data_IF_419307490409
#
_entry.id   IF_419307490409
#
_cell.length_a   1.000
_cell.length_b   1.000
_cell.length_c   1.000
_cell.angle_alpha   90.00
_cell.angle_beta   90.00
_cell.angle_gamma   90.00
#
_symmetry.space_group_name_H-M   'P 1'
#
loop_
_entity.id
_entity.type
_entity.pdbx_description
1 polymer ?
#
# COMPACT_ATOMS: atom_id res chain seq x y z
N UNK A 1 -1.77 -6.23 -21.69
CA UNK A 1 -1.35 -5.66 -20.51
C UNK A 1 -2.16 -7.30 -19.26
N UNK A 2 -0.53 -7.95 -19.45
CA UNK A 2 -1.22 -8.95 -18.69
C UNK A 2 -1.58 -8.42 -17.25
N UNK A 3 -2.66 -8.87 -16.79
CA UNK A 3 -2.95 -8.51 -15.75
C UNK A 3 -1.85 -9.23 -14.52
N UNK A 4 -1.84 -8.23 -13.61
CA UNK A 4 -1.20 -9.00 -12.34
C UNK A 4 -1.87 -10.28 -11.55
N UNK A 5 -0.50 -10.90 -11.59
CA UNK A 5 -1.47 -12.34 -10.83
C UNK A 5 -0.69 -12.38 -9.45
N UNK A 6 -2.23 -12.06 -8.58
CA UNK A 6 -1.86 -11.99 -6.89
C UNK A 6 -1.69 -12.99 -6.88
N UNK A 7 -1.45 -14.29 -7.15
CA UNK A 7 -0.91 -15.67 -6.69
C UNK A 7 0.50 -15.72 -6.66
N UNK A 8 1.26 -14.29 -7.14
CA UNK A 8 2.74 -14.70 -7.50
C UNK A 8 3.21 -13.71 -6.53
N UNK A 9 2.57 -13.04 -5.82
CA UNK A 9 3.07 -11.65 -4.85
C UNK A 9 3.07 -12.52 -3.21
N UNK A 10 4.49 -12.56 -2.66
CA UNK A 10 4.39 -12.92 -1.58
C UNK A 10 3.64 -12.69 -0.76
N UNK A 11 3.00 -13.98 -0.04
CA UNK A 11 1.42 -14.31 1.07
C UNK A 11 0.61 -12.85 1.76
N UNK A 12 1.92 -11.81 1.86
CA UNK A 12 1.77 -10.85 2.88
C UNK A 12 1.16 -9.48 2.43
N UNK A 13 0.45 -9.96 0.80
CA UNK A 13 0.15 -8.30 0.10
C UNK A 13 -1.41 -8.98 -0.58
N UNK A 14 -1.82 -8.13 -0.44
CA UNK A 14 -3.60 -8.67 -0.51
C UNK A 14 -3.76 -6.78 -1.70
N UNK A 15 -4.21 -7.00 -3.23
CA UNK A 15 -5.04 -6.38 -3.74
C UNK A 15 -6.35 -5.80 -2.64
N UNK A 16 -7.28 -4.75 -3.22
CA UNK A 16 -8.44 -4.07 -3.16
C UNK A 16 -9.64 -5.13 -3.15
N UNK A 17 -9.10 -5.80 -4.68
CA UNK A 17 -10.19 -6.69 -5.19
C UNK A 17 -9.42 -8.06 -4.12
N UNK A 18 -8.66 -8.73 -4.18
CA UNK A 18 -7.87 -9.96 -3.02
C UNK A 18 -9.40 -9.40 -2.16
N UNK A 19 -9.04 -8.21 -1.38
CA UNK A 19 -9.63 -8.59 -0.11
C UNK A 19 -11.90 -8.15 -0.19
N UNK A 20 -11.91 -8.58 -1.81
CA UNK A 20 -13.29 -8.27 -1.50
C UNK A 20 -13.64 -6.77 -1.43
N UNK A 21 -12.74 -5.79 -1.60
CA UNK A 21 -13.14 -4.16 -1.83
C UNK A 21 -13.18 -3.69 -3.03
N UNK A 22 -13.98 -1.98 -3.37
CA UNK A 22 -13.41 -1.40 -4.10
C UNK A 22 -12.50 -0.48 -3.74
N UNK A 23 -11.36 -0.03 -4.09
CA UNK A 23 -9.99 0.86 -4.07
C UNK A 23 -10.55 2.05 -5.56
N UNK A 24 -10.91 3.23 -4.81
CA UNK A 24 -10.97 4.65 -5.89
C UNK A 24 -9.79 5.59 -5.63
N UNK A 25 -8.90 6.02 -6.40
CA UNK A 25 -8.04 6.87 -6.50
C UNK A 25 -8.30 8.34 -7.03
N UNK A 26 -7.96 9.04 -6.45
CA UNK A 26 -8.20 10.65 -6.35
C UNK A 26 -6.96 11.00 -5.94
N UNK A 27 -6.18 10.75 -7.45
CA UNK A 27 -4.93 11.57 -7.95
C UNK A 27 -4.47 12.98 -7.65
N UNK A 28 -5.42 13.96 -7.17
CA UNK A 28 -5.00 15.13 -6.80
C UNK A 28 -4.74 15.22 -5.37
N UNK A 29 -5.18 14.05 -4.86
CA UNK A 29 -4.98 14.23 -3.28
C UNK A 29 -3.95 12.59 -2.65
N UNK A 30 -4.05 11.87 -3.64
CA UNK A 30 -3.41 11.08 -3.42
C UNK A 30 -4.20 9.88 -2.31
N UNK A 31 -5.36 10.30 -2.32
CA UNK A 31 -6.41 9.55 -1.33
C UNK A 31 -6.93 8.23 -2.05
N UNK A 32 -6.93 7.01 -1.18
CA UNK A 32 -7.20 5.73 -1.57
C UNK A 32 -8.77 5.08 -1.04
N UNK A 33 -9.91 5.51 -1.21
CA UNK A 33 -11.56 5.29 -0.89
C UNK A 33 -11.42 3.74 -0.64
N UNK A 34 -11.57 2.88 0.17
CA UNK A 34 -11.85 1.61 0.19
C UNK A 34 -13.26 1.80 0.59
N UNK A 35 -14.16 0.61 -0.50
CA UNK A 35 -15.36 0.78 0.06
C UNK A 35 -16.23 -0.84 -0.02
N UNK A 36 -16.86 -1.23 0.23
CA UNK A 36 -17.56 -2.55 0.07
C UNK A 36 -17.58 -3.23 1.16
N UNK A 37 -17.70 -4.77 1.04
CA UNK A 37 -17.69 -5.59 2.25
C UNK A 37 -16.54 -6.61 1.81
N UNK A 38 -15.98 -6.54 3.52
CA UNK A 38 -14.87 -7.66 3.20
C UNK A 38 -15.41 -8.67 3.90
N UNK A 39 -14.10 -9.81 4.75
CA UNK A 39 -14.68 -11.08 5.32
C UNK A 39 -13.19 -11.06 6.36
N UNK A 40 -13.33 -11.46 7.50
CA UNK A 40 -12.08 -11.65 8.25
C UNK A 40 -11.29 -12.71 7.87
N UNK A 41 -11.95 -13.59 7.32
CA UNK A 41 -11.02 -14.59 6.41
C UNK A 41 -10.07 -14.07 5.36
N UNK A 42 -10.61 -13.28 4.72
CA UNK A 42 -10.16 -12.17 3.31
C UNK A 42 -8.71 -11.45 4.08
N UNK A 43 -9.20 -11.15 5.36
CA UNK A 43 -8.00 -10.40 5.81
C UNK A 43 -7.17 -11.44 6.37
N UNK A 44 -7.05 -12.37 6.95
CA UNK A 44 -5.96 -13.27 7.62
C UNK A 44 -5.34 -13.57 6.18
N UNK A 45 -3.66 -13.31 6.37
CA UNK A 45 -2.95 -13.67 5.58
C UNK A 45 -3.22 -15.52 5.47
N UNK A 46 -2.96 -15.82 4.27
CA UNK A 46 -3.41 -17.44 3.79
C UNK A 46 -2.63 -18.27 4.34
N UNK A 47 -0.97 -17.76 4.50
CA UNK A 47 0.44 -18.22 5.21
C UNK A 47 0.80 -17.49 5.99
N UNK A 48 -0.11 -16.51 7.25
CA UNK A 48 0.96 -15.90 8.43
C UNK A 48 1.47 -16.98 9.36
N UNK A 49 2.94 -16.73 9.37
CA UNK A 49 3.47 -17.02 10.48
C UNK A 49 3.30 -16.28 11.79
N UNK A 50 2.36 -15.03 11.77
CA UNK A 50 2.55 -14.26 12.85
C UNK A 50 1.20 -13.72 12.64
N UNK A 51 0.38 -13.44 14.06
CA UNK A 51 -1.18 -12.73 13.73
C UNK A 51 -1.19 -11.00 12.92
N UNK A 52 0.21 -10.75 13.31
CA UNK A 52 0.46 -9.49 13.20
C UNK A 52 0.82 -9.37 11.41
N UNK A 53 0.67 -10.37 10.44
CA UNK A 53 0.27 -10.14 8.80
C UNK A 53 -0.41 -10.16 8.71
N UNK A 54 -2.19 -9.79 9.17
CA UNK A 54 -3.41 -9.47 8.89
C UNK A 54 -3.27 -8.23 8.25
N UNK A 55 -4.00 -8.12 7.42
CA UNK A 55 -5.01 -6.46 7.12
C UNK A 55 -4.19 -5.69 6.13
N UNK A 56 -3.28 -5.93 5.57
CA UNK A 56 -2.25 -5.35 4.31
C UNK A 56 -3.06 -5.13 3.14
N UNK A 57 -3.04 -3.60 2.66
CA UNK A 57 -3.53 -3.44 1.13
C UNK A 57 -1.98 -3.28 0.43
N UNK A 58 -2.13 -3.93 -0.61
CA UNK A 58 -0.99 -3.19 -1.74
C UNK A 58 -1.50 -2.25 -2.58
N UNK A 59 -0.70 -1.21 -2.72
CA UNK A 59 -1.24 0.06 -3.30
C UNK A 59 0.16 0.56 -4.20
N UNK A 60 -0.25 1.03 -5.41
CA UNK A 60 0.93 1.63 -6.54
C UNK A 60 0.63 2.87 -6.52
N UNK A 61 1.52 3.97 -5.49
CA UNK A 61 2.03 5.08 -5.38
C UNK A 61 2.64 5.90 -6.44
N UNK A 62 2.00 6.57 -7.27
CA UNK A 62 2.69 7.34 -8.11
C UNK A 62 3.81 8.12 -7.82
N UNK A 63 5.26 7.83 -8.60
CA UNK A 63 6.36 9.29 -8.13
C UNK A 63 5.95 10.56 -8.41
N UNK A 64 6.63 11.33 -7.57
CA UNK A 64 6.18 12.67 -8.32
C UNK A 64 7.35 13.06 -9.69
N UNK A 65 6.85 13.90 -10.36
CA UNK A 65 7.25 14.32 -11.43
C UNK A 65 9.00 15.04 -11.14
N UNK A 66 9.82 14.58 -11.92
CA UNK A 66 11.02 15.06 -11.93
C UNK A 66 12.37 14.18 -10.36
N UNK A 67 11.27 13.45 -9.89
CA UNK A 67 12.19 12.69 -8.74
C UNK A 67 12.92 11.57 -9.93
N UNK A 68 12.61 11.14 -10.49
CA UNK A 68 12.50 9.80 -11.13
C UNK A 68 14.08 9.31 -11.24
N UNK A 69 14.92 10.22 -11.59
CA UNK A 69 16.31 9.08 -11.95
C UNK A 69 17.06 8.81 -11.05
N UNK A 70 16.79 9.57 -9.63
CA UNK A 70 18.08 8.95 -8.83
C UNK A 70 17.59 8.41 -7.39
N UNK A 71 15.89 8.43 -7.13
CA UNK A 71 15.14 7.59 -6.42
C UNK A 71 16.03 6.12 -6.12
N UNK A 72 16.47 5.66 -4.77
CA UNK A 72 17.02 4.86 -4.79
C UNK A 72 16.59 3.96 -3.14
N UNK A 73 15.29 4.95 -2.17
CA UNK A 73 14.92 4.36 -1.03
C UNK A 73 13.88 5.38 -0.85
N UNK A 74 13.09 5.32 -0.02
CA UNK A 74 11.93 5.66 0.43
C UNK A 74 11.83 5.80 1.97
N UNK A 75 11.25 6.96 2.88
CA UNK A 75 11.32 7.19 3.93
C UNK A 75 9.41 6.99 4.09
N UNK A 76 8.86 6.41 4.80
CA UNK A 76 7.62 6.22 5.20
C UNK A 76 7.97 6.21 6.81
N UNK A 77 7.18 7.44 7.36
CA UNK A 77 6.30 8.27 8.80
C UNK A 77 7.82 8.30 9.73
N UNK A 78 9.34 8.26 8.98
CA UNK A 78 10.39 8.43 9.37
C UNK A 78 11.35 7.09 9.32
N UNK A 79 10.53 5.43 9.04
CA UNK A 79 11.36 4.82 8.43
C UNK A 79 12.02 4.65 7.13
N UNK A 80 13.40 4.44 7.10
CA UNK A 80 14.06 3.82 5.30
C UNK A 80 13.43 2.76 5.12
N UNK A 81 13.46 2.34 3.98
CA UNK A 81 12.48 1.14 3.06
C UNK A 81 14.00 1.70 2.02
N UNK A 82 14.17 0.04 1.30
CA UNK A 82 14.60 0.00 0.07
C UNK A 82 13.64 0.31 -1.01
N UNK A 83 14.09 0.51 -2.36
CA UNK A 83 13.25 0.41 -3.45
C UNK A 83 13.16 -1.04 -3.85
N UNK A 84 14.22 -1.74 -3.65
CA UNK A 84 14.18 -3.52 -3.90
C UNK A 84 12.82 -3.94 -2.48
N UNK A 85 12.72 -3.66 -1.75
CA UNK A 85 11.97 -3.51 -0.76
C UNK A 85 10.08 -3.77 -1.74
N UNK A 86 10.58 -3.34 -2.14
CA UNK A 86 8.87 -2.96 -3.19
C UNK A 86 9.53 -3.41 -4.77
N UNK A 87 8.54 -4.00 -5.36
CA UNK A 87 8.23 -4.00 -6.76
C UNK A 87 8.02 -2.68 -7.59
N UNK A 88 8.82 -2.15 -8.24
CA UNK A 88 8.56 -0.97 -8.98
C UNK A 88 8.60 -1.46 -10.27
N UNK A 89 7.72 -1.00 -10.91
CA UNK A 89 7.34 -1.04 -12.47
C UNK A 89 7.83 0.28 -12.79
N UNK A 90 9.31 0.02 -13.21
CA UNK A 90 9.92 0.86 -14.11
C UNK A 90 8.84 1.69 -15.36
N UNK A 91 8.50 1.06 -15.89
CA UNK A 91 7.44 1.82 -17.08
C UNK A 91 5.97 2.58 -16.30
N UNK A 92 5.79 2.81 -14.98
CA UNK A 92 4.81 3.13 -14.53
C UNK A 92 5.56 4.24 -14.12
N UNK A 93 6.42 4.04 -13.06
CA UNK A 93 7.12 4.74 -12.19
C UNK A 93 6.07 5.01 -10.77
N UNK A 94 5.78 4.03 -10.15
CA UNK A 94 4.60 3.60 -9.39
C UNK A 94 5.37 2.93 -8.66
N UNK A 95 5.30 2.83 -6.86
CA UNK A 95 6.47 2.33 -6.03
C UNK A 95 4.37 1.41 -5.17
N UNK A 96 5.10 0.65 -5.27
CA UNK A 96 3.95 -0.76 -4.81
C UNK A 96 4.02 -0.33 -3.38
N UNK A 97 3.21 -0.44 -2.49
CA UNK A 97 3.10 0.20 -1.00
C UNK A 97 2.71 -1.06 -0.30
N UNK A 98 3.14 -1.56 0.74
CA UNK A 98 2.09 -2.28 1.71
C UNK A 98 1.43 -1.73 2.77
N UNK A 99 0.33 -1.08 2.83
CA UNK A 99 -0.09 -0.67 4.15
C UNK A 99 -1.05 -1.43 5.09
N UNK A 100 -0.75 -1.32 6.49
CA UNK A 100 -2.39 -1.79 7.36
C UNK A 100 -3.44 -0.88 7.04
N UNK A 101 -4.77 -1.57 6.83
CA UNK A 101 -5.56 -1.10 7.11
C UNK A 101 -6.84 -1.49 7.80
N UNK A 102 -6.25 -2.44 8.54
CA UNK A 102 -7.08 -3.13 9.92
C UNK A 102 -6.07 -3.41 11.16
N UNK A 103 -7.25 -3.72 12.44
CA UNK A 103 -6.59 -3.66 13.50
C UNK A 103 -5.71 -5.06 13.70
N UNK A 104 -4.83 -4.83 14.21
CA UNK A 104 -4.27 -6.77 14.32
C UNK A 104 -5.58 -7.51 16.03
N UNK A 105 -5.85 -6.39 16.48
CA UNK A 105 -6.97 -6.42 17.48
C UNK A 105 -8.21 -7.42 16.68
N UNK A 106 -8.50 -6.82 15.64
CA UNK A 106 -9.27 -7.25 14.68
C UNK A 106 -10.97 -6.55 14.98
N UNK A 107 -10.44 -4.97 15.61
CA UNK A 107 -11.68 -4.85 15.80
C UNK A 107 -12.06 -3.27 15.08
N UNK A 108 -11.28 -2.84 14.33
CA UNK A 108 -11.69 -1.39 13.37
C UNK A 108 -10.75 -1.71 12.18
N UNK A 109 -10.79 -0.85 10.76
CA UNK A 109 -10.40 -0.40 9.77
C UNK A 109 -9.49 0.94 10.14
N UNK A 110 -8.36 0.84 9.85
CA UNK A 110 -7.85 1.67 9.92
C UNK A 110 -8.22 2.91 8.78
N UNK A 111 -7.72 4.46 9.26
CA UNK A 111 -7.85 5.11 7.96
C UNK A 111 -6.72 6.19 8.21
N UNK A 112 -5.56 6.40 7.38
CA UNK A 112 -4.51 7.04 8.00
C UNK A 112 -3.87 7.37 6.67
N UNK A 113 -3.17 8.76 6.79
CA UNK A 113 -2.31 9.58 5.86
C UNK A 113 -0.54 9.70 6.66
N UNK A 114 -0.42 9.04 5.30
CA UNK A 114 1.40 8.91 5.33
C UNK A 114 2.04 9.68 4.68
N UNK A 115 2.98 10.28 5.13
CA UNK A 115 4.32 10.83 4.11
C UNK A 115 5.31 9.91 4.04
N UNK A 116 5.36 10.29 2.46
CA UNK A 116 6.55 9.71 1.92
C UNK A 116 7.35 10.55 1.26
N UNK A 117 8.75 10.70 1.96
CA UNK A 117 10.08 10.85 0.97
C UNK A 117 10.39 10.30 0.19
N UNK A 118 11.07 11.02 -1.01
CA UNK A 118 11.91 10.11 -2.04
C UNK A 118 13.08 10.39 -1.74
N UNK A 119 14.43 9.32 -1.57
CA UNK A 119 15.63 9.91 -1.28
C UNK A 119 16.60 9.13 -2.61
N UNK A 120 17.33 10.25 -2.45
CA UNK A 120 18.64 9.52 -3.73
C UNK A 120 19.46 8.78 -2.82
N UNK A 121 20.64 8.15 -3.34
CA UNK A 121 21.53 7.21 -3.00
C UNK A 121 22.29 7.61 -1.80
N UNK A 122 22.28 8.99 -1.59
CA UNK A 122 22.79 9.80 -0.48
C UNK A 122 21.45 9.83 0.55
N UNK A 123 20.39 9.34 0.45
CA UNK A 123 19.20 9.82 1.25
C UNK A 123 18.93 11.38 1.66
N UNK A 124 19.22 12.14 0.56
CA UNK A 124 18.92 13.33 0.35
C UNK A 124 17.75 13.29 -0.13
N UNK A 125 16.05 13.96 0.49
CA UNK A 125 14.86 14.05 -0.17
C UNK A 125 14.63 14.58 -2.00
N UNK A 126 14.49 14.02 -2.51
CA UNK A 126 14.33 14.56 -3.97
C UNK A 126 13.11 14.75 -4.36
N UNK A 127 12.23 14.31 -3.62
CA UNK A 127 10.83 14.73 -3.45
C UNK A 127 9.95 14.40 -2.41
N UNK A 128 8.44 14.83 -2.27
CA UNK A 128 8.01 14.42 -1.33
C UNK A 128 6.12 14.34 -1.79
N UNK A 129 5.91 13.00 -1.32
CA UNK A 129 4.00 12.73 -1.22
C UNK A 129 3.60 12.38 -0.06
N UNK A 130 2.18 12.38 -0.13
CA UNK A 130 1.77 11.63 0.84
C UNK A 130 0.66 10.59 -0.16
N UNK A 131 0.19 9.85 0.57
CA UNK A 131 -1.18 9.06 0.43
C UNK A 131 -1.82 8.89 1.77
N UNK A 132 -3.41 9.08 1.69
CA UNK A 132 -4.47 8.76 2.46
C UNK A 132 -5.00 7.77 1.88
N UNK A 133 -5.38 6.65 3.36
CA UNK A 133 -6.27 5.48 3.04
C UNK A 133 -7.21 5.81 4.00
N UNK A 134 -8.44 5.45 3.27
CA UNK A 134 -10.07 5.85 3.79
C UNK A 134 -10.52 4.54 3.86
N UNK A 135 -10.78 4.26 4.96
CA UNK A 135 -11.75 3.02 5.14
C UNK A 135 -12.74 2.91 5.50
N UNK A 136 -13.18 4.38 5.78
CA UNK A 136 -14.45 4.42 6.70
C UNK A 136 -15.81 3.64 6.24
N UNK A 137 -15.78 2.99 4.77
CA UNK A 137 -17.01 2.74 4.31
C UNK A 137 -16.76 1.31 4.20
N UNK A 138 -15.80 0.77 4.87
CA UNK A 138 -15.67 -0.55 4.38
C UNK A 138 -16.38 -1.56 5.86
N UNK A 139 -17.01 -2.44 5.44
CA UNK A 139 -17.94 -3.12 6.26
C UNK A 139 -17.34 -4.38 6.41
N UNK A 140 -17.25 -4.84 8.08
CA UNK A 140 -16.59 -6.59 8.06
C UNK A 140 -17.77 -7.14 8.27
N UNK A 141 -17.96 -8.01 7.56
CA UNK A 141 -18.95 -8.94 7.40
C UNK A 141 -18.25 -10.25 8.30
N UNK A 142 -19.51 -10.98 8.91
CA UNK A 142 -19.07 -12.08 9.74
C UNK A 142 -18.54 -13.26 9.29
#
# INVERSE_FOLDING_TARGET
MKAYDDASLPIRHKTADGLGLTADVNPETNTITLTGTTTLEKLQATVAAQPEDDGYLLYALNTPEGARDDIQKVRIDGKIHNLTDFEVDTLNKALLINTQIFKFDGSEFLSETHKVEWLDVNNFVVGTTSYTIDATEVILAP
#
